data_IF_199529196666
#
_entry.id   IF_199529196666
#
_cell.length_a   1.000
_cell.length_b   1.000
_cell.length_c   1.000
_cell.angle_alpha   90.00
_cell.angle_beta   90.00
_cell.angle_gamma   90.00
#
_symmetry.space_group_name_H-M   'P 1'
#
loop_
_entity.id
_entity.type
_entity.pdbx_description
1 polymer ?
#
# COMPACT_ATOMS: atom_id res chain seq x y z
N UNK A 1 6.80 8.23 -6.96
CA UNK A 1 6.02 7.00 -5.94
C UNK A 1 4.64 6.83 -6.70
N UNK A 2 4.71 5.49 -6.35
CA UNK A 2 3.34 4.72 -6.71
C UNK A 2 2.16 4.26 -5.88
N UNK A 3 1.03 4.75 -5.80
CA UNK A 3 0.38 4.37 -5.06
C UNK A 3 -0.72 2.79 -5.28
N UNK A 4 -0.96 1.95 -4.16
CA UNK A 4 -1.14 0.38 -4.42
C UNK A 4 -1.74 0.05 -3.09
N UNK A 5 -3.21 -0.71 -3.30
CA UNK A 5 -3.68 -0.84 -2.17
C UNK A 5 -3.02 -2.19 -1.75
N UNK A 6 -3.50 -2.27 -0.10
CA UNK A 6 -3.23 -2.79 0.05
C UNK A 6 -3.95 -4.11 1.08
N UNK A 7 -2.83 -5.18 1.63
CA UNK A 7 -4.27 -6.08 2.27
C UNK A 7 -5.21 -6.15 3.83
N UNK A 8 -5.47 -4.90 3.84
CA UNK A 8 -6.69 -3.99 4.78
C UNK A 8 -7.09 -3.06 3.80
N UNK A 9 -7.45 -2.93 3.16
CA UNK A 9 -8.50 -1.80 2.80
C UNK A 9 -8.56 -0.60 2.94
N UNK A 10 -6.61 -0.38 2.73
CA UNK A 10 -6.10 0.63 2.77
C UNK A 10 -5.01 1.19 1.50
N UNK A 11 -4.60 2.39 1.30
CA UNK A 11 -3.56 3.04 0.30
C UNK A 11 -2.23 3.00 1.01
N UNK A 12 -1.26 2.77 0.12
CA UNK A 12 -0.10 3.70 0.44
C UNK A 12 0.57 3.78 -0.53
N UNK A 13 1.63 4.97 -0.51
CA UNK A 13 2.19 5.92 -1.76
C UNK A 13 3.82 4.94 -1.15
N UNK A 14 4.61 3.99 -2.15
CA UNK A 14 5.25 3.39 -1.74
C UNK A 14 6.61 4.30 -3.28
N UNK A 15 8.01 4.38 -2.80
CA UNK A 15 8.87 4.49 -3.65
C UNK A 15 8.74 3.64 -4.68
N UNK A 16 9.76 3.60 -6.07
CA UNK A 16 9.27 3.29 -7.31
C UNK A 16 10.17 1.84 -7.43
N UNK A 17 11.59 2.02 -6.48
CA UNK A 17 13.02 1.25 -6.34
C UNK A 17 12.43 0.42 -5.08
N UNK A 18 12.80 -0.34 -5.15
CA UNK A 18 13.48 -1.35 -3.97
C UNK A 18 14.64 -1.04 -3.37
N UNK A 19 14.63 -1.59 -2.06
CA UNK A 19 16.10 -1.10 -1.13
C UNK A 19 16.00 -2.15 -0.45
N UNK A 20 17.70 -2.49 0.18
CA UNK A 20 18.09 -3.81 1.04
C UNK A 20 17.13 -3.25 2.71
N UNK A 21 16.63 -4.30 3.20
CA UNK A 21 16.17 -4.07 4.39
C UNK A 21 16.58 -3.35 5.27
N UNK A 22 18.15 -3.36 5.46
CA UNK A 22 19.06 -2.63 6.24
C UNK A 22 18.76 -0.95 6.00
N UNK A 23 18.64 -0.71 4.72
CA UNK A 23 18.63 0.74 4.56
C UNK A 23 16.98 1.66 4.67
N UNK A 24 16.09 0.21 5.20
CA UNK A 24 14.64 1.19 5.03
C UNK A 24 14.19 0.79 6.61
N UNK A 25 14.06 1.91 7.42
CA UNK A 25 13.58 1.32 8.88
C UNK A 25 11.82 0.47 9.08
N UNK A 26 12.05 -0.33 9.56
CA UNK A 26 10.91 -1.82 9.56
C UNK A 26 9.44 -1.03 9.57
N UNK A 27 9.05 0.31 10.37
CA UNK A 27 7.75 0.86 10.27
C UNK A 27 7.90 1.18 8.86
N UNK A 28 8.53 1.24 7.30
CA UNK A 28 8.52 1.68 5.95
C UNK A 28 8.41 0.49 5.22
N UNK A 29 8.75 -1.15 5.59
CA UNK A 29 9.47 -1.86 5.12
C UNK A 29 8.09 -2.57 4.50
N UNK A 30 7.89 -2.79 3.31
CA UNK A 30 6.72 -3.14 2.19
C UNK A 30 7.05 -3.83 1.18
N UNK A 31 6.32 -4.98 0.86
CA UNK A 31 6.60 -5.54 -0.25
C UNK A 31 5.07 -5.39 -1.37
N UNK A 32 5.71 -5.50 -2.41
CA UNK A 32 4.22 -5.80 -3.58
C UNK A 32 3.83 -7.47 -4.01
N UNK A 33 3.21 -7.91 -3.22
CA UNK A 33 2.90 -9.43 -3.72
C UNK A 33 1.87 -9.27 -4.99
N UNK A 34 2.06 -9.81 -5.87
CA UNK A 34 0.85 -10.00 -7.35
C UNK A 34 -0.06 -10.88 -6.92
N UNK A 35 -1.51 -10.12 -7.22
CA UNK A 35 -2.43 -11.44 -6.83
C UNK A 35 -3.45 -10.91 -8.18
N UNK A 36 -4.82 -11.84 -8.12
CA UNK A 36 -5.41 -11.68 -9.50
C UNK A 36 -5.87 -10.39 -9.73
N UNK A 37 -6.04 -9.55 -8.94
CA UNK A 37 -6.77 -8.34 -9.15
C UNK A 37 -5.15 -6.85 -9.45
N UNK A 38 -3.86 -7.82 -9.33
CA UNK A 38 -2.58 -6.69 -10.03
C UNK A 38 -1.64 -6.76 -8.72
N UNK A 39 -0.96 -5.83 -8.04
CA UNK A 39 -0.39 -5.09 -7.17
C UNK A 39 -0.31 -4.95 -5.71
N UNK A 40 -0.57 -5.96 -4.69
CA UNK A 40 -1.01 -5.55 -3.52
C UNK A 40 0.38 -4.95 -2.69
N UNK A 41 0.03 -3.92 -2.20
CA UNK A 41 1.47 -3.48 -1.32
C UNK A 41 0.91 -4.43 0.63
N UNK A 42 2.19 -5.17 0.97
CA UNK A 42 2.07 -6.13 2.01
C UNK A 42 2.63 -5.62 3.41
N UNK A 43 2.56 -4.99 4.39
CA UNK A 43 3.36 -4.22 5.89
C UNK A 43 4.02 -5.25 5.83
N UNK A 44 5.85 -5.77 5.92
CA UNK A 44 6.70 -6.73 6.59
C UNK A 44 6.72 -6.83 7.91
N UNK A 45 5.22 -7.30 8.54
CA UNK A 45 4.99 -7.73 9.69
C UNK A 45 5.58 -8.96 10.06
N UNK A 46 6.18 -9.86 11.34
CA UNK A 46 6.12 -11.02 11.46
C UNK A 46 7.85 -11.59 11.69
N UNK A 47 7.90 -12.18 10.07
CA UNK A 47 9.49 -12.58 10.37
C UNK A 47 9.94 -11.15 9.54
N UNK A 48 11.00 -11.19 10.52
CA UNK A 48 12.11 -10.18 10.11
C UNK A 48 13.00 -10.16 9.02
N UNK A 49 12.76 -9.00 7.46
CA UNK A 49 13.38 -10.03 6.84
C UNK A 49 14.96 -9.93 6.40
N UNK A 50 15.77 -10.61 6.02
CA UNK A 50 17.35 -10.37 5.82
C UNK A 50 17.55 -8.90 5.76
N UNK A 51 18.56 -8.78 6.21
CA UNK A 51 19.28 -7.31 5.37
C UNK A 51 19.33 -6.95 4.09
N UNK A 52 19.68 -7.81 3.42
CA UNK A 52 19.77 -7.46 2.14
C UNK A 52 18.84 -7.81 0.87
N UNK A 53 17.36 -8.45 1.95
CA UNK A 53 15.87 -8.84 1.15
C UNK A 53 15.29 -7.43 0.62
N UNK A 54 14.81 -7.40 -0.35
CA UNK A 54 14.75 -5.83 -1.00
C UNK A 54 13.56 -6.07 -0.56
N UNK A 55 13.28 -4.96 -0.37
CA UNK A 55 11.65 -3.79 0.55
C UNK A 55 11.48 -2.76 -0.08
N UNK A 56 10.15 -2.13 -0.12
CA UNK A 56 9.77 -1.13 -1.11
C UNK A 56 9.38 -0.22 0.20
N UNK A 57 10.73 0.87 0.04
CA UNK A 57 9.86 2.21 1.07
C UNK A 57 8.67 3.21 0.93
N UNK A 58 8.22 3.36 2.39
CA UNK A 58 6.81 3.95 2.38
C UNK A 58 7.06 5.22 2.89
N UNK A 59 6.26 6.13 2.05
CA UNK A 59 6.29 7.52 2.40
C UNK A 59 5.09 8.30 3.04
N UNK A 60 3.71 7.64 2.39
CA UNK A 60 2.82 8.42 3.08
C UNK A 60 1.68 6.82 3.27
N UNK A 61 1.12 6.79 3.92
CA UNK A 61 -0.55 6.17 4.07
C UNK A 61 -1.49 6.77 3.82
N UNK A 62 -2.57 6.27 3.12
CA UNK A 62 -3.92 6.88 2.39
C UNK A 62 -5.02 5.99 3.16
N UNK A 63 -6.35 6.70 3.34
CA UNK A 63 -7.35 5.79 4.01
C UNK A 63 -8.17 5.78 2.34
N UNK A 64 -9.67 4.88 2.40
CA UNK A 64 -10.56 5.04 1.48
C UNK A 64 -11.15 6.67 1.63
N UNK A 65 -11.39 7.87 1.40
CA UNK A 65 -12.71 8.00 1.45
C UNK A 65 -13.54 7.11 1.33
N UNK A 66 -14.48 7.46 2.72
CA UNK A 66 -15.94 6.51 1.92
C UNK A 66 -16.70 7.07 0.78
N UNK A 67 -17.09 6.39 -0.09
CA UNK A 67 -17.80 7.58 -1.18
C UNK A 67 -19.14 8.08 -0.37
N UNK A 68 -19.48 8.98 0.40
CA UNK A 68 -20.44 9.86 1.11
C UNK A 68 -21.12 9.95 -0.32
N UNK A 69 -22.27 9.69 -0.72
CA UNK A 69 -22.90 10.24 -1.92
C UNK A 69 -22.65 9.28 -3.18
N UNK A 70 -23.52 8.83 -3.50
CA UNK A 70 -24.49 8.45 -4.53
C UNK A 70 -26.11 9.07 -4.20
N UNK A 71 -25.52 9.87 -4.55
CA UNK A 71 -26.85 10.93 -5.03
C UNK A 71 -27.53 10.01 -6.45
N UNK A 72 -28.67 9.42 -5.98
CA UNK A 72 -29.34 8.78 -6.14
C UNK A 72 -30.56 9.82 -6.33
N UNK A 73 -30.54 10.33 -7.33
CA UNK A 73 -31.40 11.48 -8.00
C UNK A 73 -33.59 11.48 -7.41
N UNK A 74 -33.41 11.79 -6.29
CA UNK A 74 -34.81 11.98 -6.00
C UNK A 74 -35.12 13.72 -7.10
N UNK A 75 -35.07 14.01 -8.63
CA UNK A 75 -35.39 14.57 -8.92
C UNK A 75 -36.75 14.50 -9.76
N UNK A 76 -37.92 14.82 -9.50
CA UNK A 76 -38.98 14.51 -9.78
C UNK A 76 -39.30 15.58 -11.28
N UNK A 77 -39.87 14.96 -12.46
CA UNK A 77 -40.78 15.03 -13.33
C UNK A 77 -40.95 14.26 -13.85
#
# INVERSE_FOLDING_TARGET
>A
MRVYPTNYDRWVSLATRERPAKDVPPRYRWRLVPTAGGLVAVRVRGIEPLLGDPVVPDHRMFCVAEEDGADDGWGAR
#
